data_IF_654939201420
#
_entry.id   IF_654939201420
#
_cell.length_a   1.000
_cell.length_b   1.000
_cell.length_c   1.000
_cell.angle_alpha   90.00
_cell.angle_beta   90.00
_cell.angle_gamma   90.00
#
_symmetry.space_group_name_H-M   'P 1'
#
loop_
_entity.id
_entity.type
_entity.pdbx_description
1 polymer ?
#
# COMPACT_ATOMS: atom_id res chain seq x y z
N UNK A 1 18.70 -31.76 27.28
CA UNK A 1 18.23 -30.77 27.02
C UNK A 1 17.41 -30.29 25.99
N UNK A 2 16.38 -30.35 26.80
CA UNK A 2 14.90 -29.76 25.98
C UNK A 2 14.82 -28.10 25.86
N UNK A 3 15.31 -27.75 25.23
CA UNK A 3 15.12 -26.24 24.85
C UNK A 3 13.68 -25.74 24.66
N UNK A 4 12.75 -25.55 25.53
CA UNK A 4 11.23 -24.98 25.35
C UNK A 4 11.29 -23.67 24.72
N UNK A 5 10.54 -23.43 23.51
CA UNK A 5 11.19 -22.13 23.22
C UNK A 5 9.39 -21.52 24.12
N UNK A 6 9.36 -20.64 24.27
CA UNK A 6 8.42 -19.91 24.70
C UNK A 6 7.38 -19.44 23.53
N UNK A 7 6.54 -19.94 23.53
CA UNK A 7 5.09 -19.39 22.23
C UNK A 7 5.51 -17.88 22.63
N UNK A 8 5.13 -17.15 23.43
CA UNK A 8 5.22 -15.27 23.68
C UNK A 8 6.66 -14.91 23.12
N UNK A 9 7.80 -15.68 22.37
CA UNK A 9 8.68 -15.67 21.36
C UNK A 9 8.15 -15.86 19.97
N UNK A 10 7.25 -16.61 20.00
CA UNK A 10 6.97 -17.15 18.34
C UNK A 10 5.83 -16.15 18.11
N UNK A 11 5.13 -14.89 18.56
CA UNK A 11 4.25 -14.20 18.20
C UNK A 11 4.83 -13.00 18.40
N UNK A 12 5.77 -12.30 18.91
CA UNK A 12 6.56 -11.23 18.61
C UNK A 12 6.98 -11.63 16.91
N UNK A 13 7.42 -12.29 16.48
CA UNK A 13 7.69 -12.32 15.20
C UNK A 13 6.53 -12.49 13.95
N UNK A 14 5.09 -12.74 14.49
CA UNK A 14 4.21 -12.49 13.58
C UNK A 14 4.03 -11.19 13.45
N UNK A 15 3.47 -10.53 14.27
CA UNK A 15 3.13 -8.98 14.34
C UNK A 15 3.67 -7.78 13.65
N UNK A 16 5.42 -7.91 13.41
CA UNK A 16 6.22 -7.22 12.81
C UNK A 16 6.06 -7.28 10.97
N UNK A 17 5.37 -8.09 10.82
CA UNK A 17 5.53 -8.82 9.27
C UNK A 17 4.34 -7.68 8.32
N UNK A 18 3.47 -7.52 9.13
CA UNK A 18 2.33 -6.59 9.04
C UNK A 18 3.11 -5.09 8.36
N UNK A 19 3.17 -5.22 6.73
CA UNK A 19 3.32 -3.96 6.08
C UNK A 19 1.93 -3.18 6.21
N UNK A 20 1.42 -1.97 6.91
CA UNK A 20 0.59 -1.31 7.35
C UNK A 20 0.54 -0.16 6.36
N UNK A 21 -0.93 0.21 5.95
CA UNK A 21 -0.86 1.45 4.94
C UNK A 21 0.18 2.67 5.25
N UNK A 22 -0.03 3.14 6.38
CA UNK A 22 0.59 3.80 7.36
C UNK A 22 2.50 4.01 7.01
N UNK A 23 2.63 3.29 5.98
CA UNK A 23 4.22 3.23 6.30
C UNK A 23 4.64 3.86 4.68
N UNK A 24 3.55 3.89 3.65
CA UNK A 24 3.82 4.34 2.95
C UNK A 24 3.66 5.50 2.44
N UNK A 25 4.04 6.29 1.70
CA UNK A 25 4.26 7.49 1.26
C UNK A 25 3.85 7.90 -0.38
N UNK A 26 2.94 8.90 -0.31
CA UNK A 26 2.29 9.62 -1.88
C UNK A 26 4.01 9.73 -2.74
N UNK A 27 3.72 9.09 -3.90
CA UNK A 27 4.15 9.36 -4.69
C UNK A 27 4.43 11.18 -5.28
N UNK A 28 5.60 11.68 -4.82
CA UNK A 28 5.36 13.41 -4.98
C UNK A 28 5.09 14.06 -5.90
N UNK A 29 5.20 13.25 -7.29
CA UNK A 29 4.94 13.82 -8.41
C UNK A 29 3.57 13.45 -8.86
N UNK A 30 2.75 12.86 -8.17
CA UNK A 30 1.63 12.57 -8.80
C UNK A 30 1.14 13.52 -7.59
N UNK A 31 0.99 14.03 -6.12
CA UNK A 31 0.92 14.96 -5.69
C UNK A 31 1.09 16.06 -6.35
N UNK A 32 2.21 16.81 -7.09
CA UNK A 32 2.38 17.57 -7.26
C UNK A 32 1.43 18.08 -8.78
N UNK A 33 1.03 16.96 -9.13
CA UNK A 33 0.20 16.82 -10.31
C UNK A 33 -1.59 17.17 -9.88
N UNK A 34 -1.32 17.33 -8.42
CA UNK A 34 -3.11 17.60 -7.75
C UNK A 34 -3.85 16.33 -7.37
N UNK A 35 -2.78 14.73 -7.37
CA UNK A 35 -3.86 13.42 -6.94
C UNK A 35 -3.78 13.54 -5.24
N UNK A 36 -4.42 12.82 -4.86
CA UNK A 36 -4.69 12.23 -3.52
C UNK A 36 -4.72 10.89 -3.92
N UNK A 37 -3.49 11.02 -2.60
CA UNK A 37 -3.31 9.08 -2.10
C UNK A 37 -4.39 8.40 -1.38
N UNK A 38 -5.25 7.36 -1.34
CA UNK A 38 -5.86 6.89 -0.76
C UNK A 38 -5.83 5.81 0.09
N UNK A 39 -5.19 4.96 -0.62
CA UNK A 39 -5.15 4.14 0.06
C UNK A 39 -4.03 2.47 -1.12
N UNK A 40 -3.19 1.17 -0.68
CA UNK A 40 -3.00 0.57 -1.37
C UNK A 40 -3.59 -0.64 -0.72
N UNK A 41 -3.90 -1.24 -2.27
CA UNK A 41 -4.45 -2.51 -1.77
C UNK A 41 -4.08 -3.75 -3.19
N UNK A 42 -4.43 -4.98 -3.10
CA UNK A 42 -4.41 -6.01 -4.11
C UNK A 42 -4.88 -5.41 -5.22
N UNK A 43 -4.74 -6.20 -6.38
CA UNK A 43 -5.61 -5.77 -8.25
C UNK A 43 -7.24 -5.92 -8.12
N UNK A 44 -7.48 -6.61 -7.19
CA UNK A 44 -8.87 -7.06 -6.78
C UNK A 44 -9.38 -6.04 -6.27
N UNK A 45 -9.35 -5.90 -5.28
CA UNK A 45 -9.68 -4.28 -4.35
C UNK A 45 -9.21 -2.96 -5.15
N UNK A 46 -7.87 -3.26 -5.76
CA UNK A 46 -7.67 -1.55 -6.47
C UNK A 46 -9.28 -1.55 -7.64
N UNK A 47 -9.17 -2.88 -8.31
CA UNK A 47 -10.35 -2.93 -9.51
C UNK A 47 -11.67 -1.99 -8.81
N UNK A 48 -12.05 -2.53 -7.84
CA UNK A 48 -13.19 -2.21 -7.20
C UNK A 48 -13.48 -0.94 -6.93
N UNK A 49 -12.26 -0.48 -6.23
CA UNK A 49 -11.79 1.12 -6.02
C UNK A 49 -12.14 1.98 -7.36
N UNK A 50 -11.49 1.71 -8.36
CA UNK A 50 -11.45 2.55 -9.64
C UNK A 50 -13.16 3.00 -10.33
N UNK A 51 -13.36 1.44 -10.16
CA UNK A 51 -15.21 1.47 -10.28
C UNK A 51 -16.04 2.73 -9.64
N UNK A 52 -15.88 2.29 -8.30
CA UNK A 52 -16.59 3.07 -7.15
C UNK A 52 -15.98 4.68 -7.40
N UNK A 53 -14.95 5.01 -7.42
CA UNK A 53 -14.76 6.61 -7.54
C UNK A 53 -14.53 7.10 -9.02
N UNK A 54 -14.74 6.21 -9.78
CA UNK A 54 -14.75 7.01 -11.08
C UNK A 54 -16.59 7.64 -11.58
N UNK A 55 -17.84 6.35 -10.51
CA UNK A 55 -19.19 6.65 -10.36
C UNK A 55 -19.69 7.57 -9.88
N UNK A 56 -18.49 7.98 -8.82
CA UNK A 56 -18.36 9.24 -7.66
C UNK A 56 -18.34 10.24 -7.99
N UNK A 57 -17.55 10.45 -9.23
CA UNK A 57 -17.16 11.63 -10.56
C UNK A 57 -15.74 11.98 -10.37
N UNK A 58 -14.76 11.10 -9.78
CA UNK A 58 -13.54 11.14 -9.48
C UNK A 58 -12.88 10.64 -10.88
N UNK A 59 -11.54 11.45 -11.35
CA UNK A 59 -10.57 11.06 -12.08
C UNK A 59 -9.58 10.02 -11.07
N UNK A 60 -9.38 9.18 -11.11
CA UNK A 60 -8.87 7.82 -11.16
C UNK A 60 -7.17 7.36 -11.22
N UNK A 61 -6.36 7.32 -10.78
CA UNK A 61 -5.14 6.14 -10.68
C UNK A 61 -5.21 5.54 -10.32
N UNK A 62 -4.17 3.97 -10.62
CA UNK A 62 -3.68 2.95 -9.94
C UNK A 62 -2.13 2.70 -9.94
N UNK A 63 -1.48 3.03 -8.61
CA UNK A 63 0.12 2.86 -9.68
C UNK A 63 0.60 1.95 -8.83
N UNK A 64 2.11 1.28 -9.34
CA UNK A 64 2.96 0.53 -8.65
C UNK A 64 3.12 1.24 -7.42
N UNK A 65 4.11 0.44 -6.31
CA UNK A 65 4.74 0.90 -5.52
C UNK A 65 6.12 0.98 -5.75
N UNK A 66 6.76 2.54 -5.80
CA UNK A 66 7.68 2.29 -5.83
C UNK A 66 8.81 2.54 -4.71
N UNK A 67 10.33 1.93 -5.15
CA UNK A 67 11.11 1.72 -3.37
C UNK A 67 11.27 2.41 -2.71
N UNK A 68 11.38 3.81 -2.86
CA UNK A 68 11.77 5.51 -1.88
C UNK A 68 10.27 5.64 -1.37
N UNK A 69 8.80 4.96 -1.47
CA UNK A 69 7.70 5.26 -0.94
C UNK A 69 7.77 4.10 0.77
N UNK A 70 8.69 3.44 0.73
CA UNK A 70 9.01 2.06 2.36
C UNK A 70 9.33 3.32 2.98
N UNK A 71 8.80 3.57 4.34
CA UNK A 71 9.48 4.18 5.34
C UNK A 71 9.91 3.30 6.17
N UNK A 72 10.77 2.38 6.32
CA UNK A 72 10.75 0.85 7.08
C UNK A 72 11.71 -0.15 6.47
N UNK A 73 12.46 -0.31 7.39
CA UNK A 73 13.24 -1.60 7.20
C UNK A 73 12.83 -2.91 6.61
N UNK A 74 11.74 -2.80 5.57
CA UNK A 74 11.30 -4.40 4.88
C UNK A 74 11.33 -4.77 3.62
N UNK A 75 13.17 -4.18 3.36
CA UNK A 75 13.89 -4.92 2.04
C UNK A 75 13.50 -6.42 1.31
N UNK A 76 13.27 -7.62 2.39
CA UNK A 76 12.55 -8.76 2.52
C UNK A 76 11.03 -8.73 1.34
N UNK A 77 10.24 -7.84 1.93
CA UNK A 77 8.48 -7.65 1.61
C UNK A 77 8.56 -6.92 0.10
N UNK A 78 9.64 -5.96 0.26
CA UNK A 78 9.53 -4.74 -1.05
C UNK A 78 8.81 -5.53 -2.71
N UNK A 79 9.57 -6.11 -3.00
CA UNK A 79 9.48 -7.35 -4.36
C UNK A 79 8.59 -7.58 -4.64
N UNK A 80 7.50 -8.52 -3.45
CA UNK A 80 6.30 -9.08 -3.40
C UNK A 80 5.07 -7.82 -3.84
N UNK A 81 5.15 -6.85 -2.62
CA UNK A 81 4.00 -5.89 -2.26
C UNK A 81 4.49 -5.04 -3.90
N UNK A 82 5.71 -4.61 -4.32
CA UNK A 82 5.41 -3.44 -5.18
C UNK A 82 5.01 -4.28 -6.25
N UNK A 83 5.16 -5.59 -6.79
CA UNK A 83 4.15 -6.16 -7.80
C UNK A 83 3.01 -6.70 -7.68
N UNK A 84 2.57 -6.85 -6.75
CA UNK A 84 1.45 -7.44 -5.99
C UNK A 84 0.09 -6.51 -6.16
N UNK A 85 0.65 -4.93 -5.34
CA UNK A 85 -0.23 -4.21 -4.86
C UNK A 85 -0.21 -2.70 -5.52
N UNK A 86 -1.18 -2.09 -5.58
CA UNK A 86 -1.52 -0.93 -6.22
C UNK A 86 -1.79 0.39 -5.13
N UNK A 87 -1.50 1.44 -5.19
CA UNK A 87 -1.57 2.57 -4.85
C UNK A 87 -2.90 3.42 -5.51
N UNK A 88 -3.79 3.37 -5.28
CA UNK A 88 -5.20 4.08 -5.42
C UNK A 88 -5.01 6.06 -5.40
N UNK A 89 -4.95 6.70 -6.31
CA UNK A 89 -5.11 8.33 -6.40
C UNK A 89 -6.32 8.24 -7.13
N UNK A 90 -6.97 9.21 -6.33
CA UNK A 90 -8.26 10.04 -7.18
C UNK A 90 -7.55 11.75 -7.06
N UNK A 91 -8.62 11.90 -8.11
CA UNK A 91 -8.42 13.76 -8.03
C UNK A 91 -9.89 14.05 -8.63
N UNK A 92 -10.11 15.34 -8.26
CA UNK A 92 -11.44 15.70 -8.39
C UNK A 92 -11.56 16.48 -9.84
N UNK A 93 -12.51 16.04 -10.51
CA UNK A 93 -12.65 16.36 -12.77
C UNK A 93 -12.93 18.07 -12.11
N UNK A 94 -11.97 18.45 -12.77
CA UNK A 94 -12.04 19.99 -12.53
C UNK A 94 -13.26 20.38 -13.73
N UNK A 95 -14.46 20.51 -13.78
CA UNK A 95 -15.83 20.79 -14.45
C UNK A 95 -15.28 21.94 -15.61
#
# INVERSE_FOLDING_TARGET
MTKIIKIETLFERSTERVLSDAQLQPDPALVAEGWERRFTADAQRAQEAIELYTQLGYEVRAESLLPEQFTGECEGCHSQVISTFKTIYTRKKTV
#
